data_IF_188628214762
#
_entry.id   IF_188628214762
#
_cell.length_a   1.000
_cell.length_b   1.000
_cell.length_c   1.000
_cell.angle_alpha   90.00
_cell.angle_beta   90.00
_cell.angle_gamma   90.00
#
_symmetry.space_group_name_H-M   'P 1'
#
loop_
_entity.id
_entity.type
_entity.pdbx_description
1 polymer ?
#
# COMPACT_ATOMS: atom_id res chain seq x y z
N UNK A 1 -17.98 7.96 -15.75
CA UNK A 1 -17.16 8.70 -14.46
C UNK A 1 -16.44 7.65 -14.48
N UNK A 2 -15.28 7.68 -15.07
CA UNK A 2 -14.10 6.98 -14.47
C UNK A 2 -14.44 6.22 -13.16
N UNK A 3 -14.16 4.97 -12.69
CA UNK A 3 -13.55 4.67 -11.54
C UNK A 3 -12.47 4.96 -10.94
N UNK A 4 -11.94 6.13 -10.27
CA UNK A 4 -10.33 6.74 -9.65
C UNK A 4 -9.79 5.50 -8.56
N UNK A 5 -9.66 4.40 -8.63
CA UNK A 5 -9.06 2.96 -7.98
C UNK A 5 -8.45 2.58 -9.75
N UNK A 6 -9.21 2.30 -10.04
CA UNK A 6 -8.70 1.76 -11.68
C UNK A 6 -8.20 2.63 -12.18
N UNK A 7 -8.31 3.67 -12.64
CA UNK A 7 -7.29 4.81 -13.38
C UNK A 7 -6.77 4.88 -12.55
N UNK A 8 -6.35 5.32 -10.94
CA UNK A 8 -4.38 4.77 -10.13
C UNK A 8 -4.00 3.64 -11.03
N UNK A 9 -4.79 2.50 -10.73
CA UNK A 9 -3.81 1.12 -10.96
C UNK A 9 -3.39 1.11 -12.88
N UNK A 10 -4.62 1.61 -13.57
CA UNK A 10 -3.88 1.67 -14.87
C UNK A 10 -2.81 2.87 -14.99
N UNK A 11 -2.65 3.93 -14.36
CA UNK A 11 -1.58 4.93 -14.45
C UNK A 11 -0.40 4.40 -13.90
N UNK A 12 -0.47 3.64 -13.13
CA UNK A 12 0.92 2.52 -12.53
C UNK A 12 1.45 2.32 -13.26
N UNK A 13 0.25 0.90 -13.94
CA UNK A 13 0.69 -0.21 -14.84
C UNK A 13 1.61 0.34 -15.83
N UNK A 14 1.16 1.18 -16.54
CA UNK A 14 2.05 2.39 -17.58
C UNK A 14 3.30 2.99 -17.11
N UNK A 15 3.13 3.40 -16.62
CA UNK A 15 4.91 3.93 -15.38
C UNK A 15 5.64 2.96 -15.61
N UNK A 16 5.07 1.91 -14.42
CA UNK A 16 5.52 0.41 -14.38
C UNK A 16 6.67 0.05 -15.67
N UNK A 17 5.71 -0.47 -16.84
CA UNK A 17 5.76 -0.90 -18.34
C UNK A 17 7.19 0.14 -18.78
N UNK A 18 7.08 1.46 -18.45
CA UNK A 18 7.63 2.23 -19.48
C UNK A 18 9.37 2.23 -18.39
N UNK A 19 9.40 1.96 -17.50
CA UNK A 19 10.67 1.53 -16.82
C UNK A 19 10.79 0.30 -16.24
N UNK A 20 10.24 -0.54 -17.36
CA UNK A 20 11.04 -1.74 -17.85
C UNK A 20 10.37 -3.11 -17.07
N UNK A 21 9.27 -2.87 -16.27
CA UNK A 21 8.79 -3.90 -15.53
C UNK A 21 6.98 -3.89 -15.77
N UNK A 22 6.62 -5.18 -16.30
CA UNK A 22 4.98 -5.65 -16.77
C UNK A 22 4.72 -6.39 -15.71
N UNK A 23 4.14 -6.50 -15.09
CA UNK A 23 3.04 -7.51 -14.23
C UNK A 23 2.64 -8.67 -15.39
N UNK A 24 1.80 -8.23 -16.09
CA UNK A 24 0.92 -8.97 -17.10
C UNK A 24 2.22 -10.37 -17.45
N UNK A 25 3.41 -9.72 -17.89
CA UNK A 25 4.53 -11.14 -18.36
C UNK A 25 5.45 -11.70 -17.49
N UNK A 26 5.59 -11.37 -15.76
CA UNK A 26 5.91 -11.84 -15.08
C UNK A 26 5.79 -13.11 -14.74
N UNK A 27 6.90 -14.26 -14.51
CA UNK A 27 6.83 -15.85 -14.32
C UNK A 27 6.97 -15.43 -12.89
N UNK A 28 6.49 -16.30 -12.27
CA UNK A 28 6.19 -16.83 -10.59
C UNK A 28 7.22 -15.97 -10.03
N UNK A 29 8.36 -16.52 -10.57
CA UNK A 29 9.76 -15.84 -10.06
C UNK A 29 10.39 -14.91 -9.87
N UNK A 30 10.02 -13.99 -11.27
CA UNK A 30 9.93 -12.46 -10.63
C UNK A 30 9.08 -12.02 -10.18
N UNK A 31 7.56 -12.13 -9.44
CA UNK A 31 6.92 -11.86 -9.16
C UNK A 31 7.25 -11.52 -7.90
N UNK A 32 7.78 -12.80 -7.06
CA UNK A 32 8.17 -12.82 -5.76
C UNK A 32 9.28 -11.64 -5.25
N UNK A 33 10.31 -11.56 -6.54
CA UNK A 33 11.35 -10.92 -6.27
C UNK A 33 11.10 -9.32 -6.08
N UNK A 34 9.30 -8.93 -7.49
CA UNK A 34 9.01 -7.67 -7.28
C UNK A 34 8.26 -7.62 -6.14
N UNK A 35 7.48 -8.80 -5.59
CA UNK A 35 6.77 -8.17 -4.47
C UNK A 35 7.80 -7.70 -3.34
N UNK A 36 9.05 -8.07 -3.51
CA UNK A 36 9.91 -7.72 -2.28
C UNK A 36 10.50 -6.69 -2.79
N UNK A 37 11.19 -6.67 -4.36
CA UNK A 37 11.87 -4.84 -4.22
C UNK A 37 10.56 -4.23 -4.03
N UNK A 38 8.91 -4.14 -3.89
CA UNK A 38 8.32 -2.91 -4.17
C UNK A 38 7.73 -3.03 -2.22
N UNK A 39 7.86 -3.80 -1.65
CA UNK A 39 7.58 -4.22 -0.13
C UNK A 39 9.22 -2.89 0.86
N UNK A 40 10.26 -3.47 0.03
CA UNK A 40 11.44 -2.87 0.33
C UNK A 40 11.67 -1.23 0.18
N UNK A 41 11.03 -0.90 -1.43
CA UNK A 41 10.59 0.71 -1.46
C UNK A 41 9.59 1.61 -0.90
N UNK A 42 8.45 0.77 -0.55
CA UNK A 42 7.72 0.90 0.67
C UNK A 42 7.86 1.32 1.76
N UNK A 43 9.12 0.20 1.81
CA UNK A 43 9.39 0.43 3.58
C UNK A 43 10.59 1.83 3.94
N UNK A 44 11.13 1.86 2.63
CA UNK A 44 12.34 3.31 2.54
C UNK A 44 10.60 4.44 2.54
N UNK A 45 10.31 4.36 1.60
CA UNK A 45 9.36 5.63 1.41
C UNK A 45 8.38 5.76 3.20
N UNK A 46 8.40 4.99 4.02
CA UNK A 46 7.49 5.06 5.54
C UNK A 46 8.98 5.28 6.05
N UNK A 47 10.11 5.43 5.79
CA UNK A 47 11.01 5.92 6.60
C UNK A 47 11.66 7.18 6.50
N UNK A 48 11.42 7.65 5.00
CA UNK A 48 11.32 9.19 4.83
C UNK A 48 10.02 9.44 4.83
N UNK A 49 8.47 8.99 4.86
CA UNK A 49 7.62 9.96 5.74
C UNK A 49 8.32 10.39 7.53
N UNK A 50 8.63 9.33 8.05
CA UNK A 50 8.93 9.86 9.60
C UNK A 50 10.15 11.18 9.77
N UNK A 51 10.86 11.16 8.78
CA UNK A 51 11.61 12.04 8.69
C UNK A 51 11.02 12.93 8.59
N UNK A 52 10.40 13.28 8.07
CA UNK A 52 9.23 14.51 7.73
C UNK A 52 8.43 14.94 8.74
N UNK A 53 8.81 14.20 9.82
CA UNK A 53 7.57 14.53 11.12
C UNK A 53 8.50 14.67 11.88
N UNK A 54 8.38 15.89 12.97
CA UNK A 54 9.88 16.06 14.04
C UNK A 54 9.43 14.99 15.03
N UNK A 55 9.68 13.83 14.87
CA UNK A 55 9.97 12.12 15.74
C UNK A 55 10.68 12.32 17.19
N UNK A 56 11.88 12.85 16.95
CA UNK A 56 12.83 12.93 17.86
C UNK A 56 12.69 14.07 19.08
N UNK A 57 12.03 13.23 19.91
CA UNK A 57 11.95 14.34 20.58
C UNK A 57 12.38 14.58 21.58
N UNK A 58 13.47 14.14 21.31
CA UNK A 58 14.95 14.87 22.57
C UNK A 58 15.43 16.13 21.33
N UNK A 59 15.06 16.20 20.69
CA UNK A 59 15.31 17.29 19.41
C UNK A 59 14.72 18.89 19.35
N UNK A 60 15.34 19.58 19.52
CA UNK A 60 14.13 20.95 19.22
C UNK A 60 14.24 21.72 17.77
N UNK A 61 14.89 20.72 16.95
CA UNK A 61 15.51 21.59 15.55
C UNK A 61 14.12 21.21 14.57
N UNK A 62 13.81 19.91 14.95
CA UNK A 62 12.97 19.28 13.71
C UNK A 62 11.64 20.19 13.54
N UNK A 63 11.26 20.01 12.44
CA UNK A 63 9.59 21.15 12.08
C UNK A 63 9.18 19.84 11.54
N UNK A 64 7.72 20.34 11.37
CA UNK A 64 6.97 19.68 10.37
C UNK A 64 6.58 19.64 9.00
N UNK A 65 7.22 19.76 7.90
CA UNK A 65 7.13 19.77 6.23
C UNK A 65 5.97 19.19 5.78
N UNK A 66 4.58 19.96 6.14
CA UNK A 66 3.37 19.08 6.16
C UNK A 66 3.17 19.30 4.57
N UNK A 67 4.09 19.70 3.60
CA UNK A 67 3.94 19.75 1.99
C UNK A 67 4.84 18.33 2.05
N UNK A 68 6.12 18.11 2.58
CA UNK A 68 6.70 16.94 1.90
C UNK A 68 5.59 15.87 2.43
N UNK A 69 5.13 15.81 3.98
CA UNK A 69 4.59 14.86 4.33
C UNK A 69 3.11 14.55 3.18
N UNK A 70 2.30 15.16 2.52
CA UNK A 70 1.64 14.99 1.94
C UNK A 70 2.04 14.07 0.13
N UNK A 71 3.19 14.59 -0.19
CA UNK A 71 4.01 14.12 -1.43
C UNK A 71 4.86 12.60 -0.42
N UNK A 72 5.11 12.93 0.32
CA UNK A 72 5.23 10.81 0.82
C UNK A 72 4.29 9.97 0.82
N UNK A 73 3.50 10.31 1.35
CA UNK A 73 2.02 9.39 1.37
C UNK A 73 1.53 9.04 -0.05
N UNK A 74 1.55 10.17 -0.93
CA UNK A 74 1.08 9.99 -2.43
C UNK A 74 2.37 8.99 -2.84
N UNK A 75 3.60 9.32 -2.46
CA UNK A 75 4.58 8.04 -2.72
C UNK A 75 4.36 6.93 -2.65
N UNK A 76 3.95 6.35 -1.19
CA UNK A 76 3.65 5.28 -0.72
C UNK A 76 2.00 4.61 -1.21
N UNK A 77 1.14 5.29 -1.82
CA UNK A 77 0.31 4.68 -2.52
C UNK A 77 0.50 3.84 -4.30
N UNK A 78 1.51 5.17 -4.29
CA UNK A 78 2.19 4.80 -5.89
C UNK A 78 3.16 3.18 -5.45
N UNK A 79 4.10 3.03 -4.49
CA UNK A 79 4.82 1.75 -4.40
C UNK A 79 3.36 0.88 -4.23
N UNK A 80 2.48 0.90 -3.01
CA UNK A 80 1.29 0.11 -2.58
C UNK A 80 0.41 -0.64 -3.69
N UNK A 81 -0.14 0.80 -4.98
CA UNK A 81 -0.28 -0.49 -6.04
C UNK A 81 0.36 -0.99 -6.67
N UNK A 82 1.75 -0.83 -7.23
CA UNK A 82 2.73 -1.43 -7.49
C UNK A 82 2.57 -3.48 -6.74
N UNK A 83 2.70 -3.07 -5.49
CA UNK A 83 2.80 -3.85 -4.82
C UNK A 83 1.57 -4.87 -4.84
N UNK A 84 0.46 -4.37 -5.11
CA UNK A 84 -0.85 -4.97 -5.23
C UNK A 84 -0.90 -5.81 -6.53
N UNK A 85 -0.79 -5.30 -7.58
CA UNK A 85 -0.23 -5.46 -9.04
C UNK A 85 0.61 -6.90 -8.81
N UNK A 86 1.51 -6.75 -8.09
CA UNK A 86 2.78 -7.87 -8.51
C UNK A 86 2.26 -8.74 -7.44
N UNK A 87 1.55 -8.28 -6.46
CA UNK A 87 0.86 -10.00 -5.72
C UNK A 87 -0.63 -10.57 -6.56
N UNK A 88 -0.59 -9.67 -7.51
CA UNK A 88 -1.98 -10.82 -8.50
C UNK A 88 -3.22 -9.74 -8.26
N UNK A 89 -3.13 -8.56 -7.40
CA UNK A 89 -4.71 -8.33 -7.10
C UNK A 89 -4.91 -7.05 -7.92
N UNK A 90 -6.30 -7.02 -8.96
CA UNK A 90 -6.41 -5.65 -9.60
C UNK A 90 -7.40 -4.75 -8.42
N UNK A 91 -7.70 -3.92 -9.36
CA UNK A 91 -8.30 -2.90 -8.66
C UNK A 91 -9.88 -2.95 -8.03
N UNK A 92 -10.37 -4.06 -8.77
CA UNK A 92 -11.96 -4.34 -8.01
C UNK A 92 -11.59 -5.16 -7.28
N UNK A 93 -10.32 -6.22 -6.99
CA UNK A 93 -10.01 -7.57 -5.99
C UNK A 93 -9.66 -6.48 -4.82
N UNK A 94 -8.66 -5.31 -4.91
CA UNK A 94 -8.56 -4.79 -3.79
C UNK A 94 -10.17 -4.14 -2.78
N UNK A 95 -10.95 -3.34 -3.81
CA UNK A 95 -12.24 -3.04 -3.17
C UNK A 95 -12.70 -4.37 -2.74
N UNK A 96 -12.60 -5.28 -3.10
CA UNK A 96 -14.00 -6.19 -2.85
C UNK A 96 -12.88 -6.63 -1.54
N UNK A 97 -12.10 -7.08 -1.22
CA UNK A 97 -11.18 -7.25 -0.81
C UNK A 97 -11.20 -6.52 0.66
N UNK A 98 -10.77 -5.06 0.14
CA UNK A 98 -10.61 -4.18 1.12
C UNK A 98 -12.40 -3.87 2.48
N UNK A 99 -13.51 -4.01 1.17
CA UNK A 99 -14.74 -3.97 1.80
C UNK A 99 -15.09 -5.32 3.12
N UNK A 100 -14.77 -6.41 2.85
CA UNK A 100 -15.16 -7.52 3.21
C UNK A 100 -13.97 -6.95 4.81
N UNK A 101 -12.73 -7.14 4.63
CA UNK A 101 -11.71 -7.39 6.25
C UNK A 101 -12.31 -5.80 7.11
N UNK A 102 -13.08 -4.80 5.85
CA UNK A 102 -13.45 -3.42 6.75
C UNK A 102 -14.68 -4.06 7.88
N UNK A 103 -15.77 -5.28 7.35
CA UNK A 103 -16.55 -5.40 8.08
C UNK A 103 -15.77 -6.16 9.28
N UNK A 104 -15.27 -7.57 9.03
CA UNK A 104 -14.66 -8.36 10.14
C UNK A 104 -13.75 -6.95 11.15
N UNK A 105 -13.45 -6.07 11.10
CA UNK A 105 -12.58 -4.82 11.63
C UNK A 105 -13.87 -4.40 12.52
N UNK A 106 -14.71 -3.75 12.06
CA UNK A 106 -16.25 -3.33 12.72
C UNK A 106 -16.79 -4.50 12.90
N UNK A 107 -16.85 -5.60 13.02
CA UNK A 107 -17.52 -6.87 14.39
C UNK A 107 -16.55 -7.17 15.08
N UNK A 108 -15.09 -6.53 14.87
CA UNK A 108 -14.01 -6.73 16.46
C UNK A 108 -14.47 -5.96 17.04
N UNK A 109 -14.59 -4.44 16.63
CA UNK A 109 -14.55 -3.14 18.00
C UNK A 109 -15.60 -3.44 18.33
N UNK A 110 -17.20 -3.46 17.84
CA UNK A 110 -18.42 -4.00 18.04
C UNK A 110 -17.95 -4.71 19.15
N UNK A 111 -17.38 -6.25 19.30
CA UNK A 111 -16.88 -7.21 20.21
C UNK A 111 -16.15 -6.63 21.19
N UNK A 112 -15.32 -5.49 21.31
CA UNK A 112 -14.51 -4.78 21.98
C UNK A 112 -13.32 -5.54 21.83
N UNK A 113 -13.00 -6.02 20.85
CA UNK A 113 -11.49 -6.69 20.16
C UNK A 113 -10.98 -7.33 21.18
N UNK A 114 -11.20 -8.34 21.85
CA UNK A 114 -10.62 -8.47 23.13
C UNK A 114 -9.66 -9.87 22.57
N UNK A 115 -10.18 -10.35 21.28
CA UNK A 115 -9.72 -11.76 21.10
C UNK A 115 -9.35 -11.70 19.54
N UNK A 116 -8.02 -11.94 19.03
CA UNK A 116 -7.71 -11.69 17.33
C UNK A 116 -7.75 -13.31 17.03
N UNK A 117 -8.66 -13.28 16.05
CA UNK A 117 -9.39 -14.93 15.83
C UNK A 117 -8.30 -14.71 14.27
N UNK A 118 -7.51 -15.41 14.03
CA UNK A 118 -6.93 -15.17 12.62
C UNK A 118 -8.25 -16.16 11.26
N UNK A 119 -8.73 -16.72 11.62
CA UNK A 119 -9.89 -17.09 10.83
C UNK A 119 -10.60 -15.83 10.44
N UNK A 120 -11.13 -14.87 10.94
CA UNK A 120 -12.10 -14.09 10.36
C UNK A 120 -11.24 -13.60 9.11
N UNK A 121 -10.05 -13.60 9.17
CA UNK A 121 -9.55 -13.47 8.06
C UNK A 121 -9.85 -13.96 6.11
N UNK A 122 -10.30 -15.41 6.52
CA UNK A 122 -10.25 -16.31 5.75
C UNK A 122 -11.19 -16.48 4.58
N UNK A 123 -11.83 -15.32 4.91
CA UNK A 123 -13.07 -15.10 3.68
C UNK A 123 -12.35 -13.72 2.89
N UNK A 124 -11.53 -13.60 2.88
CA UNK A 124 -10.78 -12.09 2.73
C UNK A 124 -9.77 -12.71 0.97
#
# INVERSE_FOLDING_TARGET
MDDKLEVMFAMQKELNRRIGQDTDTMTDEERVEWVLNYARALGQELAELVDSVPWKWWAKYQQFDQQNVKVEVVDIFHFLISLAQAVGLSADEVFEAYMKKNKVNFARQDAGYVVKDEADNKGI
#
